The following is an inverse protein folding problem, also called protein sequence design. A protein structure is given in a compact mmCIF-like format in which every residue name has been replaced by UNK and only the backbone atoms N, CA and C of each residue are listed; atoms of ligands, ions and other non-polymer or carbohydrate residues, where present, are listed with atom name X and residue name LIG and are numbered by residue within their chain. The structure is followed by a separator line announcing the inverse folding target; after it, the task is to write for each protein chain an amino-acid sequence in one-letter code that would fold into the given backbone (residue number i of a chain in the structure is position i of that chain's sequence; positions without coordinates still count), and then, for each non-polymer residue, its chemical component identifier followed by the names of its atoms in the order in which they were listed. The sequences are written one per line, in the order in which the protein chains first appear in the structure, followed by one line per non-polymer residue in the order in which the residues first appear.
data_IF_932209664143
#
_entry.id   IF_932209664143
#
_cell.length_a   1.000
_cell.length_b   1.000
_cell.length_c   1.000
_cell.angle_alpha   90.00
_cell.angle_beta   90.00
_cell.angle_gamma   90.00
#
_symmetry.space_group_name_H-M   'P 1'
#
loop_
_entity.id
_entity.type
_entity.pdbx_description
1 polymer ?
#
# COMPACT_ATOMS: atom_id res chain seq x y z
N UNK A 1 -8.48 -18.28 -12.43
CA UNK A 1 -9.55 -17.38 -11.80
C UNK A 1 -8.89 -17.04 -10.28
N UNK A 2 -8.65 -15.87 -10.03
CA UNK A 2 -8.20 -15.21 -8.78
C UNK A 2 -9.33 -15.06 -8.00
N UNK A 3 -9.32 -15.50 -6.71
CA UNK A 3 -10.72 -15.12 -5.53
C UNK A 3 -10.02 -13.80 -4.86
N UNK A 4 -10.43 -12.89 -4.94
CA UNK A 4 -10.07 -11.87 -4.13
C UNK A 4 -10.90 -11.15 -3.36
N UNK A 5 -10.71 -10.78 -1.84
CA UNK A 5 -11.80 -10.00 -1.23
C UNK A 5 -11.87 -8.81 -1.81
N UNK A 6 -13.27 -8.30 -2.23
CA UNK A 6 -13.82 -7.20 -2.16
C UNK A 6 -14.39 -7.15 -0.94
N UNK A 7 -13.96 -5.76 -0.60
CA UNK A 7 -15.05 -5.00 0.39
C UNK A 7 -16.07 -4.35 -0.34
N UNK A 8 -17.24 -4.80 0.46
CA UNK A 8 -18.68 -4.84 -0.07
C UNK A 8 -18.78 -2.95 0.72
N UNK A 9 -17.94 -2.06 0.26
CA UNK A 9 -18.06 -0.49 0.29
C UNK A 9 -18.10 0.15 -1.28
N UNK A 10 -18.81 0.96 -1.79
CA UNK A 10 -18.89 0.98 -3.00
C UNK A 10 -18.16 2.11 -3.80
N UNK A 11 -16.91 2.46 -3.42
CA UNK A 11 -16.11 3.25 -3.76
C UNK A 11 -14.40 2.84 -3.66
N UNK A 12 -14.21 2.98 -5.06
CA UNK A 12 -12.73 2.38 -4.62
C UNK A 12 -11.59 3.28 -4.07
N UNK A 13 -11.25 3.28 -3.24
CA UNK A 13 -10.56 4.52 -1.84
C UNK A 13 -9.23 4.01 -2.63
N UNK A 14 -8.43 3.65 -3.23
CA UNK A 14 -7.13 3.19 -3.60
C UNK A 14 -6.82 4.89 -4.02
N UNK A 15 -7.33 5.85 -4.77
CA UNK A 15 -7.19 7.29 -5.44
C UNK A 15 -7.44 7.80 -3.70
N UNK A 16 -6.42 8.85 -3.91
CA UNK A 16 -5.88 9.39 -2.62
C UNK A 16 -6.30 10.69 -3.22
N UNK A 17 -7.16 11.37 -2.97
CA UNK A 17 -7.65 13.06 -3.68
C UNK A 17 -6.75 13.82 -2.50
N UNK A 18 -5.58 14.66 -1.88
CA UNK A 18 -4.68 15.44 -1.31
C UNK A 18 -3.65 15.76 -1.46
N UNK A 19 -3.11 16.86 -1.53
CA UNK A 19 -1.80 17.48 -1.99
C UNK A 19 -0.71 16.58 -0.82
N UNK A 20 -1.10 16.58 -0.07
CA UNK A 20 -0.21 16.45 1.61
C UNK A 20 0.26 14.64 1.48
N UNK A 21 0.43 13.92 0.32
CA UNK A 21 0.29 12.64 0.40
C UNK A 21 1.79 12.07 1.31
N UNK A 22 2.47 12.35 1.77
CA UNK A 22 3.69 12.17 2.82
C UNK A 22 2.51 12.40 4.11
N UNK A 23 2.03 13.29 4.49
CA UNK A 23 1.59 13.03 5.60
C UNK A 23 0.08 12.06 5.55
N UNK A 24 -0.23 11.83 4.38
CA UNK A 24 -1.18 10.51 4.33
C UNK A 24 -0.50 9.01 4.78
N UNK A 25 0.61 8.81 4.08
CA UNK A 25 1.48 7.63 4.36
C UNK A 25 2.16 7.60 5.74
N UNK A 26 2.42 8.77 6.25
CA UNK A 26 2.34 8.45 7.83
C UNK A 26 1.68 8.51 8.60
N UNK A 27 0.31 9.07 8.04
CA UNK A 27 -1.21 8.93 8.99
C UNK A 27 -0.97 7.09 8.65
N UNK A 28 -0.93 6.29 7.74
CA UNK A 28 -1.35 5.12 7.78
C UNK A 28 -0.23 4.10 8.48
N UNK A 29 1.02 4.49 8.08
CA UNK A 29 1.88 4.03 9.08
C UNK A 29 1.50 3.70 10.78
N UNK A 30 1.18 5.10 10.69
CA UNK A 30 0.59 5.12 12.50
C UNK A 30 -0.62 4.64 13.24
N UNK A 31 -1.29 4.53 12.29
CA UNK A 31 -2.84 3.93 12.49
C UNK A 31 -3.23 2.98 11.92
N UNK A 32 -2.67 2.61 10.99
CA UNK A 32 -2.63 0.64 10.36
C UNK A 32 -1.58 -0.12 10.72
N UNK A 33 -0.05 0.38 10.26
CA UNK A 33 0.77 0.02 9.79
C UNK A 33 1.45 -0.68 11.05
N UNK A 34 1.56 0.21 12.20
CA UNK A 34 1.89 -0.21 13.59
C UNK A 34 0.83 -1.01 14.36
N UNK A 35 -0.37 -0.87 13.99
CA UNK A 35 -1.26 -1.38 14.76
C UNK A 35 -1.67 -3.18 14.43
N UNK A 36 -2.16 -2.94 13.03
CA UNK A 36 -2.29 -4.29 13.22
C UNK A 36 -1.62 -5.18 12.79
N UNK A 37 -1.09 -6.52 13.43
CA UNK A 37 0.18 -7.26 13.42
C UNK A 37 0.28 -8.09 11.99
N UNK A 38 -0.72 -7.96 10.85
CA UNK A 38 -0.08 -8.71 9.55
C UNK A 38 0.45 -7.84 8.72
N UNK A 39 0.51 -6.33 9.05
CA UNK A 39 1.13 -5.40 8.01
C UNK A 39 2.45 -5.50 8.42
N UNK A 40 3.34 -5.47 7.46
CA UNK A 40 4.66 -5.36 7.23
C UNK A 40 5.56 -4.26 6.58
N UNK A 41 4.21 -3.24 6.45
CA UNK A 41 5.08 -1.63 6.07
C UNK A 41 4.55 -1.45 4.78
N UNK A 42 4.71 0.26 4.46
CA UNK A 42 4.44 0.91 3.26
C UNK A 42 5.56 0.65 2.43
N UNK A 43 5.51 1.04 0.95
CA UNK A 43 6.34 0.98 -0.23
C UNK A 43 6.07 1.65 -1.10
N UNK A 44 6.60 2.68 -1.15
CA UNK A 44 6.13 4.08 -2.09
C UNK A 44 7.65 4.58 -3.08
N UNK A 45 7.02 5.30 -4.37
CA UNK A 45 8.06 6.08 -4.76
C UNK A 45 7.63 7.35 -4.55
N UNK A 46 8.08 7.89 -3.63
CA UNK A 46 8.17 9.26 -3.27
C UNK A 46 8.82 9.57 -2.28
N UNK A 47 9.85 10.72 -1.57
CA UNK A 47 10.53 10.51 -0.70
C UNK A 47 9.76 11.66 -0.14
N UNK A 48 10.10 12.49 1.18
CA UNK A 48 10.41 13.75 1.91
C UNK A 48 11.39 14.31 1.84
N UNK A 49 11.54 15.07 1.34
CA UNK A 49 12.72 16.69 0.82
C UNK A 49 13.51 16.68 2.48
N UNK A 50 12.67 17.16 2.98
CA UNK A 50 12.56 17.53 4.11
C UNK A 50 11.66 17.22 5.58
N UNK A 51 12.19 17.12 6.79
CA UNK A 51 11.37 16.45 7.88
C UNK A 51 9.92 17.02 7.75
N UNK A 52 9.54 17.76 7.41
CA UNK A 52 8.26 18.47 7.58
C UNK A 52 7.53 18.96 6.21
N UNK A 53 8.52 18.12 5.38
CA UNK A 53 7.67 17.75 4.22
C UNK A 53 6.44 16.70 4.05
N UNK A 54 5.22 17.48 3.48
CA UNK A 54 4.13 17.11 3.62
C UNK A 54 3.77 16.43 2.91
N UNK A 55 4.42 16.73 1.99
CA UNK A 55 3.71 16.59 0.15
C UNK A 55 4.36 15.70 -0.63
N UNK A 56 6.23 15.29 -0.48
CA UNK A 56 6.83 14.73 -1.09
C UNK A 56 7.22 14.46 -2.35
N UNK A 57 7.98 14.16 -3.00
CA UNK A 57 8.46 14.56 -3.97
C UNK A 57 9.10 12.84 -4.61
N UNK A 58 8.51 12.54 -6.30
CA UNK A 58 8.75 11.69 -6.99
C UNK A 58 10.26 11.23 -6.89
N UNK A 59 10.26 9.95 -6.54
CA UNK A 59 11.29 8.98 -6.70
C UNK A 59 11.55 8.28 -7.81
N UNK A 60 13.08 7.94 -8.48
CA UNK A 60 13.18 7.15 -9.13
C UNK A 60 13.50 5.17 -8.68
N UNK A 61 13.87 5.81 -7.24
CA UNK A 61 13.79 4.19 -6.33
C UNK A 61 12.56 4.16 -5.24
N UNK A 62 12.45 3.35 -5.16
CA UNK A 62 11.24 2.96 -3.87
C UNK A 62 11.62 3.11 -2.51
N UNK A 63 10.98 3.94 -2.05
CA UNK A 63 11.25 3.91 -0.76
C UNK A 63 10.18 3.23 0.68
N UNK A 64 10.68 2.51 1.54
CA UNK A 64 9.91 1.43 2.11
C UNK A 64 10.14 1.69 3.88
N UNK A 65 8.80 1.74 4.41
CA UNK A 65 8.16 2.37 6.19
C UNK A 65 8.08 1.15 6.28
N UNK A 66 9.14 0.54 7.34
CA UNK A 66 8.80 -1.02 7.33
C UNK A 66 7.76 -0.70 8.98
N UNK A 67 7.03 -1.91 9.13
CA UNK A 67 6.37 -1.95 10.81
C UNK A 67 7.67 -2.28 11.50
N UNK A 68 7.86 -1.68 12.80
CA UNK A 68 8.89 -2.02 13.95
C UNK A 68 8.90 -3.18 14.22
N UNK A 69 9.90 -3.91 14.33
CA UNK A 69 10.11 -5.51 14.41
C UNK A 69 9.43 -6.23 13.78
N UNK A 70 9.71 -5.78 11.98
CA UNK A 70 9.66 -6.57 11.07
C UNK A 70 10.08 -7.82 11.46
N UNK A 71 10.04 -9.09 10.91
CA UNK A 71 10.80 -10.16 10.79
C UNK A 71 11.79 -10.15 9.78
N UNK A 72 13.14 -10.52 9.99
CA UNK A 72 14.16 -10.41 9.31
C UNK A 72 14.33 -10.73 7.93
N UNK A 73 14.06 -11.93 8.34
CA UNK A 73 14.00 -13.07 6.58
C UNK A 73 12.77 -12.34 5.64
N UNK A 74 11.68 -11.83 6.66
CA UNK A 74 10.74 -10.79 5.29
C UNK A 74 11.09 -9.31 5.09
N UNK A 75 11.92 -8.87 6.17
CA UNK A 75 12.73 -8.12 5.20
C UNK A 75 13.37 -7.59 4.49
N UNK A 76 14.55 -8.82 3.99
CA UNK A 76 15.39 -9.28 3.14
C UNK A 76 15.09 -9.31 2.47
N UNK A 77 13.96 -9.83 2.07
CA UNK A 77 12.73 -10.12 0.95
C UNK A 77 12.34 -9.13 0.72
N UNK A 78 11.37 -8.39 1.31
CA UNK A 78 10.90 -7.39 0.62
C UNK A 78 11.31 -6.39 -0.04
N UNK A 79 12.86 -5.72 0.50
CA UNK A 79 13.32 -5.08 -0.21
C UNK A 79 13.59 -5.25 -1.96
N UNK A 80 13.95 -6.85 -1.96
CA UNK A 80 14.35 -6.99 -3.38
C UNK A 80 13.11 -6.55 -4.25
N UNK A 81 11.81 -5.89 -3.71
CA UNK A 81 10.73 -5.08 -5.11
C UNK A 81 11.69 -3.80 -4.94
N UNK A 82 12.10 -3.63 -6.34
CA UNK A 82 13.00 -2.71 -7.04
C UNK A 82 11.92 -1.95 -7.30
N UNK A 83 11.94 -0.85 -7.97
CA UNK A 83 11.29 0.10 -8.88
C UNK A 83 10.02 -0.53 -9.94
N UNK A 84 11.03 -1.39 -10.73
CA UNK A 84 10.90 -2.28 -11.94
C UNK A 84 8.83 -3.33 -11.69
N UNK A 85 9.56 -3.83 -10.12
CA UNK A 85 8.78 -4.69 -9.55
C UNK A 85 7.45 -3.95 -9.50
N UNK A 86 7.46 -2.71 -8.61
CA UNK A 86 7.16 -2.36 -7.83
C UNK A 86 6.15 -1.24 -8.87
N UNK A 87 6.64 -0.76 -10.06
CA UNK A 87 5.70 -0.17 -11.36
C UNK A 87 4.91 -1.66 -11.76
N UNK A 88 5.56 -2.90 -12.38
CA UNK A 88 5.03 -3.91 -12.82
C UNK A 88 3.35 -4.13 -12.14
N UNK A 89 3.53 -4.12 -10.12
CA UNK A 89 2.69 -4.50 -9.57
C UNK A 89 1.46 -3.44 -10.22
N UNK A 90 1.99 -1.85 -9.90
CA UNK A 90 0.89 -0.95 -10.22
C UNK A 90 0.10 -0.84 -11.88
N UNK A 91 1.38 -1.33 -12.48
CA UNK A 91 0.20 -1.83 -13.89
C UNK A 91 -0.50 -3.01 -13.97
N UNK A 92 -0.38 -3.58 -13.22
CA UNK A 92 -1.04 -4.92 -13.59
C UNK A 92 -2.68 -4.80 -12.46
N UNK A 93 -2.68 -3.77 -11.42
CA UNK A 93 -3.07 -3.22 -10.81
C UNK A 93 -3.81 -2.53 -11.66
N UNK A 94 -3.70 -1.35 -12.42
CA UNK A 94 -4.32 -0.52 -13.33
C UNK A 94 -4.67 -0.96 -14.72
N UNK A 95 -4.33 -2.07 -15.31
CA UNK A 95 -4.68 -2.90 -16.25
C UNK A 95 -6.21 -3.78 -15.90
N UNK A 96 -6.62 -3.55 -14.85
CA UNK A 96 -8.46 -4.05 -14.64
C UNK A 96 -9.25 -2.88 -14.63
N UNK A 97 -10.39 -3.10 -14.88
CA UNK A 97 -11.61 -1.79 -14.70
C UNK A 97 -11.83 -1.37 -13.35
N UNK A 98 -12.31 -0.06 -13.19
CA UNK A 98 -12.19 0.16 -11.69
C UNK A 98 -13.15 -0.57 -10.68
N UNK A 99 -14.45 -1.40 -11.31
CA UNK A 99 -15.52 -2.34 -10.37
C UNK A 99 -14.88 -3.31 -10.77
N UNK A 100 -13.64 -3.85 -11.12
CA UNK A 100 -13.17 -4.93 -11.15
C UNK A 100 -12.01 -4.90 -10.11
N UNK A 101 -11.16 -4.14 -10.19
CA UNK A 101 -10.35 -3.83 -9.14
C UNK A 101 -10.52 -4.03 -7.37
N UNK A 102 -10.06 -5.59 -6.97
CA UNK A 102 -10.38 -5.77 -5.49
C UNK A 102 -9.03 -4.49 -4.70
N UNK A 103 -9.29 -4.91 -3.27
CA UNK A 103 -8.91 -3.77 -2.37
C UNK A 103 -7.54 -4.05 -2.24
N UNK A 104 -7.05 -5.96 -2.07
CA UNK A 104 -6.22 -6.31 -1.57
C UNK A 104 -5.80 -7.52 -2.60
N UNK A 105 -4.67 -6.97 -2.96
CA UNK A 105 -3.86 -8.23 -4.27
C UNK A 105 -3.01 -8.98 -3.91
N UNK A 106 -3.36 -10.10 -3.63
CA UNK A 106 -2.19 -11.31 -3.71
C UNK A 106 -1.19 -11.42 -4.30
N UNK A 107 -0.18 -10.94 -4.30
CA UNK A 107 1.43 -10.87 -4.73
C UNK A 107 1.61 -12.21 -4.74
N UNK A 108 1.35 -13.20 -6.31
CA UNK A 108 2.24 -14.34 -5.99
C UNK A 108 3.59 -14.97 -5.96
N UNK A 109 4.17 -16.27 -6.67
CA UNK A 109 5.62 -16.44 -7.29
C UNK A 109 5.83 -15.32 -8.46
N UNK A 110 5.05 -14.76 -9.39
CA UNK A 110 5.62 -14.19 -10.57
C UNK A 110 6.10 -12.86 -9.96
N UNK A 111 6.12 -12.21 -8.60
CA UNK A 111 6.69 -11.01 -8.74
C UNK A 111 8.43 -11.88 -7.91
N UNK A 112 9.04 -12.72 -7.98
CA UNK A 112 10.23 -13.65 -7.12
C UNK A 112 10.48 -12.85 -5.67
N UNK A 113 9.36 -12.56 -5.01
CA UNK A 113 9.74 -11.76 -3.66
C UNK A 113 10.00 -12.88 -2.68
N UNK A 114 10.00 -14.07 -2.55
CA UNK A 114 10.30 -15.37 -2.00
C UNK A 114 9.19 -15.96 -1.12
N UNK A 115 8.29 -14.75 -0.83
CA UNK A 115 6.91 -15.32 -0.24
C UNK A 115 5.90 -14.74 -0.66
N UNK A 116 4.52 -15.08 -0.30
CA UNK A 116 3.53 -14.27 -0.75
C UNK A 116 3.04 -13.62 0.48
N UNK A 117 2.34 -12.17 -0.42
CA UNK A 117 1.69 -11.07 0.48
C UNK A 117 0.59 -10.55 -0.53
N UNK A 118 -0.21 -9.72 0.14
CA UNK A 118 -1.37 -9.19 0.23
C UNK A 118 -0.81 -7.48 -0.06
N UNK A 119 -0.96 -6.71 -0.96
CA UNK A 119 -0.70 -5.62 -1.10
C UNK A 119 -2.26 -4.57 -1.39
N UNK A 120 -2.11 -3.57 -0.98
CA UNK A 120 -3.50 -2.69 -0.85
C UNK A 120 -3.13 -1.30 -1.50
N UNK A 121 -3.39 -1.06 -2.78
CA UNK A 121 -2.74 0.10 -3.84
C UNK A 121 -3.12 1.16 -3.60
N UNK A 122 -2.40 2.03 -3.27
CA UNK A 122 -2.52 3.66 -3.21
C UNK A 122 -1.93 4.55 -4.21
N UNK A 123 -2.39 5.24 -4.63
CA UNK A 123 -2.13 6.22 -5.74
C UNK A 123 -2.54 8.11 -5.68
N UNK A 124 -2.03 8.38 -6.28
CA UNK A 124 -2.19 10.27 -6.02
C UNK A 124 -2.16 10.77 -7.41
N UNK A 125 -2.95 11.02 -8.18
CA UNK A 125 -3.39 11.51 -10.04
C UNK A 125 -2.54 10.03 -10.71
N UNK A 126 -1.65 10.27 -11.41
CA UNK A 126 -0.82 9.75 -12.40
C UNK A 126 0.98 9.20 -11.52
N UNK A 127 1.64 9.64 -10.97
CA UNK A 127 2.65 10.32 -10.41
C UNK A 127 3.19 9.58 -9.00
N UNK A 128 2.48 9.78 -7.72
CA UNK A 128 2.43 9.07 -6.73
C UNK A 128 1.53 7.95 -6.09
N UNK A 129 2.79 6.88 -5.84
CA UNK A 129 2.40 5.67 -5.87
C UNK A 129 2.98 5.06 -4.32
N UNK A 130 1.72 4.39 -3.70
CA UNK A 130 2.37 3.43 -2.32
C UNK A 130 1.87 2.20 -2.63
N UNK A 131 2.15 1.20 -1.98
CA UNK A 131 1.93 -0.40 -1.49
C UNK A 131 1.59 -0.45 -0.22
N UNK A 132 0.57 -0.39 0.27
CA UNK A 132 0.42 -1.34 1.99
C UNK A 132 0.81 -2.58 2.05
N UNK A 133 1.30 -3.34 2.53
CA UNK A 133 1.68 -4.62 2.41
C UNK A 133 1.68 -5.60 3.80
N UNK A 134 1.10 -6.68 3.46
CA UNK A 134 0.55 -7.62 4.58
C UNK A 134 1.06 -8.96 4.49
N UNK A 135 0.99 -9.24 5.21
CA UNK A 135 0.97 -11.08 5.38
C UNK A 135 0.00 -11.89 4.94
N UNK A 136 0.67 -12.41 4.11
CA UNK A 136 -0.83 -13.58 3.53
C UNK A 136 -0.43 -15.16 4.32
N UNK A 137 -1.64 -15.85 5.20
CA UNK A 137 -2.80 -15.18 4.56
C UNK A 137 -3.42 -14.24 5.67
N UNK A 138 -4.24 -12.99 5.60
CA UNK A 138 -4.70 -11.49 6.65
C UNK A 138 -5.89 -12.42 6.58
N UNK A 139 -7.20 -12.19 7.71
CA UNK A 139 -8.18 -12.87 7.90
C UNK A 139 -9.06 -11.71 7.52
N UNK A 140 -9.93 -11.97 6.83
CA UNK A 140 -11.23 -10.68 6.13
C UNK A 140 -11.34 -10.12 7.57
N UNK A 141 -11.30 -10.19 8.31
CA UNK A 141 -12.84 -9.05 9.51
C UNK A 141 -11.29 -8.08 9.79
N UNK A 142 -9.78 -8.40 9.37
CA UNK A 142 -8.69 -7.88 9.77
C UNK A 142 -8.31 -6.82 8.78
N UNK A 143 -8.58 -7.50 7.38
CA UNK A 143 -8.64 -6.44 6.17
C UNK A 143 -9.70 -4.97 6.00
N UNK A 144 -11.03 -6.16 6.48
CA UNK A 144 -11.98 -4.78 6.76
C UNK A 144 -12.35 -3.70 7.51
N UNK A 145 -11.12 -4.31 8.92
CA UNK A 145 -11.16 -2.80 9.67
C UNK A 145 -10.05 -2.22 9.05
N UNK A 146 -8.97 -2.66 8.66
CA UNK A 146 -7.83 -1.97 7.43
C UNK A 146 -8.62 -1.08 6.66
N UNK A 147 -9.49 -1.22 5.65
CA UNK A 147 -10.13 -0.62 4.78
C UNK A 147 -10.82 0.79 5.92
N UNK A 148 -11.56 0.46 6.39
CA UNK A 148 -12.03 1.41 7.76
C UNK A 148 -11.35 2.53 7.90
N UNK A 149 -10.61 2.13 8.36
CA UNK A 149 -9.47 2.89 9.03
C UNK A 149 -8.62 3.77 7.94
N UNK A 150 -8.53 3.48 6.66
CA UNK A 150 -7.83 4.23 5.30
C UNK A 150 -9.12 4.84 5.03
N UNK A 151 -10.29 4.67 5.03
CA UNK A 151 -11.09 5.72 4.64
C UNK A 151 -11.55 6.47 5.68
N UNK A 152 -11.61 5.83 7.03
CA UNK A 152 -11.11 7.47 8.15
C UNK A 152 -9.63 8.40 7.87
N UNK A 153 -8.57 7.85 7.27
CA UNK A 153 -8.06 8.86 7.01
C UNK A 153 -8.32 9.67 5.77
N UNK A 154 -8.69 8.91 4.38
CA UNK A 154 -8.59 10.19 3.71
C UNK A 154 -9.73 11.27 3.86
N UNK A 155 -10.98 10.59 4.48
CA UNK A 155 -12.16 11.48 4.56
C UNK A 155 -11.84 12.61 5.44
N UNK A 156 -10.99 12.64 6.22
CA UNK A 156 -10.34 13.42 7.30
C UNK A 156 -9.33 14.21 6.96
N UNK A 157 -8.58 13.91 5.38
CA UNK A 157 -7.65 14.50 5.19
C UNK A 157 -7.97 15.40 3.57
N UNK A 158 -9.07 15.92 3.38
CA UNK A 158 -9.87 16.93 2.26
C UNK A 158 -9.14 18.13 2.75
N UNK A 159 -8.28 18.64 1.57
CA UNK A 159 -7.53 19.96 1.27
C UNK A 159 -8.81 21.19 2.11
#
# INVERSE_FOLDING_TARGET
MFGFHAFESQLAIHKVESEFWEEILEKIYKKVVTKHKPCLGLISNTFKEKVDDKIGSYSEITQFLFKKKIDPEKHDLLVLIDKDKFNAIFQEYLSYEEEERSDFYHLKKKYEIGFEILVYPLYNKLNKKALLMLDYPTERVIMDRICNELINIFSKTKP
#
